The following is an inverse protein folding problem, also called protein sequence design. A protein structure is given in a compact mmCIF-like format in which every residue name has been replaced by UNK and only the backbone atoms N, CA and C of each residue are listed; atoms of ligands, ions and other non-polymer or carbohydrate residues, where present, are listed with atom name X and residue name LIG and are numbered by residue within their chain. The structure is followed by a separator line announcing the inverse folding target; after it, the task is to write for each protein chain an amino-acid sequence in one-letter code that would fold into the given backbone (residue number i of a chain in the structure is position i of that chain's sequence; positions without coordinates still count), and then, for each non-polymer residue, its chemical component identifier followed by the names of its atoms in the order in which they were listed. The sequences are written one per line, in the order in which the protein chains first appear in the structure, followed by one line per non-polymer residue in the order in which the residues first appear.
data_IF_251766843194
#
_entry.id   IF_251766843194
#
_cell.length_a   1.000
_cell.length_b   1.000
_cell.length_c   1.000
_cell.angle_alpha   90.00
_cell.angle_beta   90.00
_cell.angle_gamma   90.00
#
_symmetry.space_group_name_H-M   'P 1'
#
loop_
_entity.id
_entity.type
_entity.pdbx_description
1 polymer ?
#
# COMPACT_ATOMS: atom_id res chain seq x y z
N UNK A 1 47.59 -21.71 51.30
CA UNK A 1 47.83 -23.01 50.76
C UNK A 1 46.62 -23.12 49.46
N UNK A 2 47.22 -22.91 48.47
CA UNK A 2 46.61 -22.64 47.04
C UNK A 2 46.77 -23.42 46.77
N UNK A 3 45.26 -24.73 46.34
CA UNK A 3 44.87 -25.78 45.88
C UNK A 3 45.60 -25.75 44.51
N UNK A 4 46.68 -26.25 43.89
CA UNK A 4 46.58 -26.81 42.26
C UNK A 4 45.37 -27.03 41.62
N UNK A 5 46.35 -25.39 40.86
CA UNK A 5 45.15 -25.53 39.08
C UNK A 5 45.19 -27.08 38.46
N UNK A 6 44.46 -27.22 38.17
CA UNK A 6 44.36 -28.59 37.51
C UNK A 6 43.77 -28.14 36.26
N UNK A 7 44.73 -27.59 34.89
CA UNK A 7 44.40 -27.54 33.76
C UNK A 7 44.33 -29.00 32.34
N UNK A 8 42.88 -29.14 32.30
CA UNK A 8 42.80 -30.13 31.67
C UNK A 8 42.65 -29.66 29.93
N UNK A 9 43.43 -30.28 29.43
CA UNK A 9 43.30 -30.12 27.62
C UNK A 9 43.12 -31.38 27.13
N UNK A 10 41.92 -31.41 26.17
CA UNK A 10 41.28 -32.06 25.24
C UNK A 10 41.68 -32.28 23.97
N UNK A 11 42.21 -32.86 23.14
CA UNK A 11 42.78 -32.82 21.72
C UNK A 11 41.30 -33.44 20.65
N UNK A 12 40.59 -32.09 20.18
CA UNK A 12 39.02 -32.34 19.50
C UNK A 12 40.01 -33.02 18.00
N UNK A 13 40.88 -32.31 17.09
CA UNK A 13 40.81 -32.89 15.57
C UNK A 13 42.36 -32.16 15.45
N UNK A 14 42.85 -33.40 14.60
CA UNK A 14 44.24 -32.33 14.54
C UNK A 14 44.19 -32.55 12.78
N UNK A 15 44.61 -31.81 11.97
CA UNK A 15 44.49 -31.86 10.16
C UNK A 15 45.79 -30.98 9.79
N UNK A 16 46.02 -31.20 9.02
CA UNK A 16 47.09 -30.81 8.09
C UNK A 16 47.16 -28.67 8.11
N UNK A 17 46.45 -28.44 8.33
CA UNK A 17 45.67 -27.03 8.57
C UNK A 17 45.82 -26.18 9.92
N UNK A 18 46.16 -27.55 10.84
CA UNK A 18 45.95 -27.08 12.30
C UNK A 18 45.55 -28.13 13.49
N UNK A 19 45.48 -27.51 14.45
CA UNK A 19 44.71 -28.83 15.32
C UNK A 19 44.17 -27.97 16.41
N UNK A 20 43.03 -28.64 16.71
CA UNK A 20 42.01 -27.60 17.60
C UNK A 20 42.11 -28.72 19.13
N UNK A 21 41.76 -28.12 20.25
CA UNK A 21 42.09 -28.67 21.58
C UNK A 21 40.96 -27.55 22.10
N UNK A 22 40.24 -28.45 23.43
CA UNK A 22 39.60 -27.76 24.24
C UNK A 22 40.17 -27.50 25.40
N UNK A 23 40.07 -26.21 25.82
CA UNK A 23 40.91 -26.27 27.60
C UNK A 23 39.92 -25.73 28.44
N UNK A 24 39.86 -26.99 29.52
CA UNK A 24 38.92 -27.17 30.45
C UNK A 24 40.17 -26.09 31.71
N UNK A 25 39.73 -25.38 32.26
CA UNK A 25 40.47 -24.58 33.52
C UNK A 25 39.82 -25.02 35.06
N UNK A 26 38.13 -25.24 34.71
CA UNK A 26 37.91 -25.68 36.04
C UNK A 26 36.47 -26.75 35.39
N UNK A 27 36.15 -27.78 36.16
CA UNK A 27 35.17 -28.87 35.53
C UNK A 27 33.98 -28.35 35.70
N UNK A 28 33.11 -27.66 34.53
CA UNK A 28 31.56 -27.15 34.68
C UNK A 28 30.88 -28.12 35.77
N UNK A 29 30.32 -27.44 37.08
CA UNK A 29 29.36 -28.30 37.66
C UNK A 29 27.98 -28.01 36.92
N UNK A 30 27.67 -29.67 37.25
CA UNK A 30 26.71 -30.46 36.39
C UNK A 30 24.95 -29.88 35.97
N UNK A 31 24.84 -28.45 37.04
CA UNK A 31 23.91 -27.92 36.58
C UNK A 31 23.87 -26.42 35.79
N UNK A 32 24.66 -26.34 34.51
CA UNK A 32 23.99 -25.48 33.43
C UNK A 32 22.98 -25.76 33.47
N UNK A 33 21.54 -24.97 34.01
CA UNK A 33 20.33 -25.73 33.36
C UNK A 33 20.70 -24.30 31.69
N UNK A 34 20.40 -25.01 30.52
CA UNK A 34 20.14 -24.87 29.39
C UNK A 34 19.75 -23.83 29.12
N UNK A 35 20.52 -22.49 29.11
CA UNK A 35 19.98 -20.80 28.71
C UNK A 35 19.82 -21.19 27.02
N UNK A 36 18.15 -20.66 26.86
CA UNK A 36 17.81 -20.79 25.49
C UNK A 36 18.91 -19.72 24.30
N UNK A 37 19.65 -19.85 24.23
CA UNK A 37 20.84 -19.07 23.84
C UNK A 37 20.27 -18.91 22.34
N UNK A 38 19.68 -20.03 21.79
CA UNK A 38 19.16 -20.12 20.13
C UNK A 38 17.56 -19.76 20.08
N UNK A 39 17.03 -18.92 19.29
CA UNK A 39 16.20 -18.71 18.70
C UNK A 39 15.24 -20.35 18.34
N UNK A 40 14.35 -20.47 19.62
CA UNK A 40 13.32 -21.90 19.47
C UNK A 40 13.58 -22.11 18.47
N UNK A 41 13.90 -23.67 18.26
CA UNK A 41 14.21 -23.87 16.38
C UNK A 41 12.59 -23.92 15.57
N UNK A 42 12.53 -22.68 15.16
CA UNK A 42 11.01 -23.02 14.38
C UNK A 42 10.99 -23.67 13.58
N UNK A 43 10.18 -24.46 13.42
CA UNK A 43 9.52 -25.39 11.94
C UNK A 43 9.78 -24.75 11.11
N UNK A 44 11.27 -24.84 10.22
CA UNK A 44 11.44 -24.35 8.98
C UNK A 44 10.00 -24.29 8.24
N UNK A 45 9.75 -22.95 8.01
CA UNK A 45 8.35 -22.19 6.87
C UNK A 45 8.36 -22.93 5.61
N UNK A 46 7.84 -23.73 5.15
CA UNK A 46 7.96 -24.30 3.60
C UNK A 46 8.15 -23.70 2.59
N UNK A 47 8.70 -24.04 1.66
CA UNK A 47 8.38 -23.39 0.63
C UNK A 47 7.62 -22.45 0.10
N UNK A 48 6.00 -23.40 0.24
CA UNK A 48 4.51 -23.18 -0.05
C UNK A 48 4.14 -21.60 0.76
N UNK A 49 4.71 -22.12 2.28
CA UNK A 49 4.23 -21.23 3.27
C UNK A 49 4.94 -19.93 3.24
N UNK A 50 6.43 -19.70 2.92
CA UNK A 50 7.52 -18.55 1.97
C UNK A 50 6.09 -17.64 1.26
N UNK A 51 6.11 -18.50 -0.28
CA UNK A 51 5.34 -18.32 -1.26
C UNK A 51 4.14 -17.62 -1.38
N UNK A 52 3.58 -18.39 -0.40
CA UNK A 52 2.19 -17.27 -0.08
C UNK A 52 2.03 -16.15 0.77
N UNK A 53 3.34 -15.95 1.68
CA UNK A 53 3.19 -14.76 2.64
C UNK A 53 3.77 -13.27 1.46
N UNK A 54 4.94 -14.17 0.41
CA UNK A 54 5.23 -13.20 -0.73
C UNK A 54 3.70 -12.56 -1.55
N UNK A 55 3.25 -13.74 -2.49
CA UNK A 55 1.95 -13.60 -3.04
C UNK A 55 0.90 -12.53 -1.82
N UNK A 56 1.12 -12.43 -1.10
CA UNK A 56 0.00 -12.07 0.34
C UNK A 56 0.38 -10.42 0.29
N UNK A 57 1.43 -10.20 -0.07
CA UNK A 57 2.24 -8.65 0.09
C UNK A 57 2.39 -8.43 -0.95
N UNK A 58 2.39 -8.88 -2.22
CA UNK A 58 2.44 -8.69 -3.40
C UNK A 58 0.77 -7.99 -3.91
N UNK A 59 -0.15 -8.92 -3.73
CA UNK A 59 -1.59 -8.57 -3.79
C UNK A 59 -1.94 -7.37 -2.94
N UNK A 60 -1.95 -6.90 -1.84
CA UNK A 60 -2.04 -6.26 -1.08
C UNK A 60 -0.95 -4.33 -1.65
N UNK A 61 0.03 -5.03 -2.17
CA UNK A 61 0.68 -3.95 -2.99
C UNK A 61 -0.31 -3.71 -4.54
N UNK A 62 -0.76 -4.40 -5.20
CA UNK A 62 -1.71 -4.44 -6.15
C UNK A 62 -2.86 -3.47 -5.63
N UNK A 63 -3.52 -4.33 -4.98
CA UNK A 63 -4.71 -3.43 -4.43
C UNK A 63 -4.36 -1.89 -4.01
N UNK A 64 -3.74 -1.66 -2.95
CA UNK A 64 -3.09 -0.26 -3.35
C UNK A 64 -3.01 0.57 -4.59
N UNK A 65 -2.39 0.12 -5.19
CA UNK A 65 -1.89 0.34 -6.56
C UNK A 65 -3.25 0.90 -7.66
N UNK A 66 -4.33 0.01 -7.12
CA UNK A 66 -5.50 -0.27 -8.23
C UNK A 66 -6.63 0.82 -7.40
N UNK A 67 -6.73 0.99 -6.64
CA UNK A 67 -7.23 2.16 -5.79
C UNK A 67 -6.75 3.71 -5.80
N UNK A 68 -5.33 3.74 -5.51
CA UNK A 68 -4.60 4.88 -6.58
C UNK A 68 -5.70 5.34 -7.69
N UNK A 69 -5.37 3.79 -8.93
CA UNK A 69 -5.37 4.49 -10.00
C UNK A 69 -7.50 4.83 -10.34
N UNK A 70 -7.69 4.35 -9.17
CA UNK A 70 -9.22 4.22 -9.59
C UNK A 70 -9.82 5.88 -9.07
N UNK A 71 -9.16 6.32 -7.94
CA UNK A 71 -9.31 7.59 -7.84
C UNK A 71 -9.17 8.49 -8.62
N UNK A 72 -8.04 8.30 -9.08
CA UNK A 72 -7.27 9.27 -10.17
C UNK A 72 -8.17 9.42 -11.14
N UNK A 73 -8.73 8.08 -12.24
CA UNK A 73 -9.62 8.32 -13.36
C UNK A 73 -11.20 8.66 -12.21
N UNK A 74 -11.55 8.63 -11.37
CA UNK A 74 -12.47 9.27 -10.92
C UNK A 74 -12.54 10.89 -10.88
N UNK A 75 -11.47 11.47 -10.55
CA UNK A 75 -11.19 12.85 -10.43
C UNK A 75 -11.12 13.17 -11.77
N UNK A 76 -10.62 12.54 -13.03
CA UNK A 76 -10.40 13.05 -14.28
C UNK A 76 -11.41 12.67 -14.72
N UNK A 77 -12.90 11.91 -14.65
CA UNK A 77 -13.96 11.77 -15.16
C UNK A 77 -14.84 12.90 -14.38
N UNK A 78 -14.65 13.55 -13.21
CA UNK A 78 -15.32 14.92 -12.46
C UNK A 78 -14.88 15.83 -12.71
N UNK A 79 -13.67 16.35 -13.47
CA UNK A 79 -13.31 17.49 -14.12
C UNK A 79 -13.92 16.97 -15.38
N UNK A 80 -13.66 16.15 -16.59
CA UNK A 80 -14.79 16.58 -17.60
C UNK A 80 -16.02 17.12 -17.41
N UNK A 81 -17.12 16.12 -16.29
CA UNK A 81 -18.25 16.70 -16.39
C UNK A 81 -18.35 17.70 -15.83
N UNK A 82 -17.47 18.79 -14.61
CA UNK A 82 -17.41 19.80 -14.70
C UNK A 82 -17.54 20.76 -15.66
N UNK A 83 -16.47 20.72 -16.95
CA UNK A 83 -16.10 21.21 -18.26
C UNK A 83 -17.27 20.92 -18.80
N UNK A 84 -17.68 19.87 -19.42
CA UNK A 84 -19.21 19.52 -19.87
C UNK A 84 -20.47 20.19 -19.17
N UNK A 85 -20.78 20.70 -17.63
CA UNK A 85 -21.76 21.23 -17.53
C UNK A 85 -21.85 22.38 -17.47
N UNK A 86 -20.34 23.20 -17.14
CA UNK A 86 -20.13 24.26 -17.50
C UNK A 86 -20.68 25.46 -18.68
N UNK A 87 -20.32 24.73 -19.59
CA UNK A 87 -20.54 24.54 -21.25
C UNK A 87 -22.51 24.61 -21.95
N UNK A 88 -22.61 23.31 -21.22
CA UNK A 88 -24.34 22.92 -21.34
C UNK A 88 -25.25 23.99 -20.78
N UNK A 89 -24.55 24.80 -19.30
CA UNK A 89 -25.48 25.90 -18.94
C UNK A 89 -25.49 26.49 -19.29
N UNK A 90 -24.19 27.52 -19.68
CA UNK A 90 -23.98 28.58 -20.48
C UNK A 90 -25.10 28.81 -22.10
N UNK A 91 -24.84 27.22 -23.07
CA UNK A 91 -25.86 27.11 -24.34
C UNK A 91 -27.31 27.09 -23.79
N UNK A 92 -27.51 26.55 -22.41
CA UNK A 92 -29.03 26.97 -22.02
C UNK A 92 -29.82 28.02 -21.91
N UNK A 93 -28.56 28.86 -20.84
CA UNK A 93 -29.11 30.27 -20.92
C UNK A 93 -29.26 31.15 -21.82
N UNK A 94 -28.19 30.58 -23.18
CA UNK A 94 -28.17 31.78 -24.14
C UNK A 94 -29.68 31.45 -24.92
N UNK A 95 -30.02 30.12 -25.03
CA UNK A 95 -31.36 29.22 -25.41
C UNK A 95 -32.47 29.75 -24.96
N UNK A 96 -32.53 29.76 -23.84
CA UNK A 96 -33.71 30.40 -22.87
C UNK A 96 -33.93 32.08 -22.84
N UNK A 97 -32.29 32.69 -23.29
CA UNK A 97 -32.85 34.05 -23.50
C UNK A 97 -33.36 34.42 -25.06
N UNK A 98 -32.59 33.83 -25.98
CA UNK A 98 -33.27 33.88 -27.38
C UNK A 98 -34.37 33.93 -27.17
N UNK A 99 -35.61 32.51 -26.61
CA UNK A 99 -36.33 32.26 -26.77
C UNK A 99 -37.40 33.03 -26.02
N UNK A 100 -37.65 33.64 -24.71
CA UNK A 100 -38.23 34.71 -24.17
C UNK A 100 -38.06 35.86 -24.92
N UNK A 101 -36.89 36.44 -25.37
CA UNK A 101 -36.86 37.71 -26.00
C UNK A 101 -37.61 37.42 -27.53
N UNK A 102 -37.69 36.54 -28.19
CA UNK A 102 -38.29 35.92 -29.30
C UNK A 102 -40.26 36.48 -28.97
N UNK A 103 -40.34 35.46 -27.88
CA UNK A 103 -41.55 34.98 -27.03
C UNK A 103 -41.90 36.52 -27.00
N UNK A 104 -41.65 37.39 -26.42
CA UNK A 104 -41.78 39.12 -26.27
C UNK A 104 -42.22 39.51 -27.42
N UNK A 105 -41.41 39.89 -28.56
CA UNK A 105 -41.43 40.54 -29.58
C UNK A 105 -42.28 40.02 -30.81
N UNK A 106 -42.68 38.56 -30.31
CA UNK A 106 -43.98 38.06 -30.75
C UNK A 106 -45.18 38.82 -30.01
N UNK A 107 -45.64 38.97 -28.91
CA UNK A 107 -46.32 39.29 -28.34
C UNK A 107 -46.52 41.05 -28.48
N UNK A 108 -45.25 41.49 -28.28
CA UNK A 108 -45.40 43.03 -28.73
C UNK A 108 -46.11 43.40 -29.86
N UNK A 109 -45.45 42.65 -30.90
CA UNK A 109 -46.04 42.52 -32.37
C UNK A 109 -47.53 42.28 -32.45
N UNK A 110 -48.18 41.24 -32.10
CA UNK A 110 -49.51 40.78 -31.53
C UNK A 110 -50.53 42.32 -31.16
N UNK A 111 -49.64 42.34 -30.18
CA UNK A 111 -50.77 43.56 -29.38
C UNK A 111 -50.57 44.82 -30.48
N UNK A 112 -49.31 45.08 -31.14
CA UNK A 112 -49.36 46.56 -31.58
C UNK A 112 -50.43 46.46 -33.04
N UNK A 113 -50.69 45.19 -33.89
CA UNK A 113 -51.69 44.63 -34.44
C UNK A 113 -52.77 44.93 -34.36
N UNK A 114 -53.15 44.36 -32.96
CA UNK A 114 -54.73 44.17 -32.39
C UNK A 114 -55.12 45.99 -32.32
N UNK A 115 -53.82 46.98 -31.33
CA UNK A 115 -54.10 48.21 -31.80
C UNK A 115 -54.82 49.21 -32.62
N UNK A 116 -54.21 48.51 -33.89
CA UNK A 116 -54.11 49.32 -35.29
C UNK A 116 -55.62 48.44 -35.81
N UNK A 117 -56.36 47.95 -35.37
CA UNK A 117 -57.30 47.40 -35.84
C UNK A 117 -58.55 47.77 -34.87
N UNK A 118 -58.61 48.58 -34.25
CA UNK A 118 -59.46 48.90 -33.12
C UNK A 118 -59.55 50.77 -33.26
#
# INVERSE_FOLDING_TARGET
MCNSCYIQVKVINKRASGQAFEVILTPTSPDVKDFPMSPLRKKETSLDEIQKKLEAAEERRKSQQAEVLKNLAEKREHEKEVIQKAIEESCNFSKMAQENSTKRWRQTKRTAAHKWQL
#
